data_IF_678622188796
#
_entry.id   IF_678622188796
#
_cell.length_a   1.000
_cell.length_b   1.000
_cell.length_c   1.000
_cell.angle_alpha   90.00
_cell.angle_beta   90.00
_cell.angle_gamma   90.00
#
_symmetry.space_group_name_H-M   'P 1'
#
loop_
_entity.id
_entity.type
_entity.pdbx_description
1 polymer ?
#
# COMPACT_ATOMS: atom_id res chain seq x y z
N UNK A 1 19.59 -35.54 7.22
CA UNK A 1 20.24 -35.09 5.93
C UNK A 1 20.26 -34.03 5.12
N UNK A 2 20.83 -32.84 5.27
CA UNK A 2 20.63 -31.44 4.90
C UNK A 2 19.89 -31.54 3.16
N UNK A 3 19.21 -30.83 2.88
CA UNK A 3 18.41 -30.77 1.21
C UNK A 3 19.48 -30.42 0.65
N UNK A 4 19.37 -31.17 -1.10
CA UNK A 4 20.16 -31.38 -1.97
C UNK A 4 21.73 -31.02 -1.61
N UNK A 5 22.28 -32.06 -0.80
CA UNK A 5 23.55 -31.97 -0.32
C UNK A 5 24.32 -33.58 -1.01
N UNK A 6 25.75 -33.34 -1.14
CA UNK A 6 26.13 -34.83 -1.78
C UNK A 6 26.81 -35.31 -0.25
N UNK A 7 26.40 -36.51 0.07
CA UNK A 7 26.92 -37.58 0.99
C UNK A 7 27.74 -38.19 0.39
N UNK A 8 29.62 -38.01 0.87
CA UNK A 8 30.11 -39.24 0.99
C UNK A 8 29.89 -40.72 2.03
N UNK A 9 29.13 -41.72 1.68
CA UNK A 9 29.28 -42.45 2.54
C UNK A 9 29.92 -43.58 2.17
N UNK A 10 30.99 -44.20 3.64
CA UNK A 10 32.48 -45.17 3.48
C UNK A 10 31.64 -46.36 4.57
N UNK A 11 32.11 -47.38 4.02
CA UNK A 11 31.64 -48.40 5.01
C UNK A 11 32.53 -49.46 4.97
N UNK A 12 32.82 -49.75 6.03
CA UNK A 12 34.04 -50.67 6.42
C UNK A 12 33.73 -52.17 7.19
N UNK A 13 33.77 -52.73 6.77
CA UNK A 13 34.09 -54.48 8.13
C UNK A 13 34.74 -54.45 9.28
N UNK A 14 34.53 -54.56 10.61
CA UNK A 14 35.29 -55.32 11.38
C UNK A 14 35.37 -56.08 12.21
N UNK A 15 36.17 -56.91 12.19
CA UNK A 15 36.11 -58.33 12.39
C UNK A 15 37.65 -58.56 13.69
N UNK A 16 37.49 -59.26 14.11
CA UNK A 16 39.22 -59.74 15.09
C UNK A 16 39.90 -59.53 14.93
N UNK A 17 40.25 -59.93 13.59
CA UNK A 17 41.66 -60.01 13.25
C UNK A 17 41.76 -58.26 12.13
N UNK A 18 41.04 -57.38 12.35
CA UNK A 18 41.51 -56.34 11.54
C UNK A 18 39.98 -55.64 10.94
N UNK A 19 39.83 -54.73 10.83
CA UNK A 19 39.52 -53.99 9.62
C UNK A 19 39.25 -54.38 8.19
N UNK A 20 37.95 -54.97 8.03
CA UNK A 20 38.08 -55.20 6.16
C UNK A 20 38.19 -53.35 5.29
N UNK A 21 38.41 -53.76 3.84
CA UNK A 21 38.26 -52.81 2.94
C UNK A 21 37.53 -51.79 3.23
N UNK A 22 37.59 -50.59 2.79
CA UNK A 22 37.07 -49.39 2.99
C UNK A 22 35.95 -49.26 1.36
N UNK A 23 35.00 -49.39 1.28
CA UNK A 23 33.86 -49.19 0.15
C UNK A 23 33.46 -48.00 0.41
N UNK A 24 33.01 -46.65 -0.22
CA UNK A 24 32.57 -45.48 -0.22
C UNK A 24 31.29 -45.37 -1.31
N UNK A 25 30.23 -44.67 -1.47
CA UNK A 25 29.22 -44.31 -2.35
C UNK A 25 29.17 -42.50 -2.23
N UNK A 26 28.97 -41.72 -3.08
CA UNK A 26 28.25 -40.73 -3.16
C UNK A 26 26.69 -40.97 -3.29
N UNK A 27 25.87 -40.18 -2.35
CA UNK A 27 24.54 -40.01 -2.70
C UNK A 27 24.11 -38.68 -2.44
N UNK A 28 23.27 -38.10 -3.10
CA UNK A 28 22.88 -36.50 -2.98
C UNK A 28 20.79 -36.71 -2.64
N UNK A 29 21.01 -35.99 -1.59
CA UNK A 29 19.28 -36.03 -1.25
C UNK A 29 18.77 -35.22 -2.11
N UNK A 30 17.53 -35.15 -2.12
CA UNK A 30 16.19 -34.37 -2.73
C UNK A 30 16.39 -32.83 -2.15
N UNK A 31 16.55 -32.23 -3.27
CA UNK A 31 15.97 -30.69 -2.89
C UNK A 31 14.87 -30.58 -1.70
N UNK A 32 14.68 -29.48 -0.93
CA UNK A 32 13.42 -28.91 -0.35
C UNK A 32 13.34 -27.76 -0.54
N UNK A 33 11.95 -27.31 -0.49
CA UNK A 33 11.21 -26.01 -0.42
C UNK A 33 12.41 -24.62 -0.63
N UNK A 34 12.64 -23.40 -1.09
CA UNK A 34 13.43 -22.57 -1.14
C UNK A 34 13.13 -22.40 0.72
N UNK A 35 14.32 -21.87 1.37
CA UNK A 35 14.57 -21.66 3.09
C UNK A 35 14.50 -20.31 2.83
N UNK A 36 14.38 -19.05 1.45
CA UNK A 36 14.27 -18.03 1.75
C UNK A 36 13.21 -17.80 0.61
N UNK A 37 12.11 -16.91 0.75
CA UNK A 37 11.34 -16.02 0.58
C UNK A 37 12.06 -14.83 -0.65
N UNK A 38 11.91 -15.08 -2.08
CA UNK A 38 12.22 -13.74 -2.82
C UNK A 38 12.04 -12.60 -2.35
N UNK A 39 12.43 -11.05 -2.26
CA UNK A 39 12.17 -10.13 -1.57
C UNK A 39 11.20 -9.07 -3.17
N UNK A 40 10.33 -8.90 -2.96
CA UNK A 40 9.32 -8.37 -3.97
C UNK A 40 10.29 -7.22 -4.56
N UNK A 41 9.75 -7.21 -5.72
CA UNK A 41 10.79 -6.10 -6.78
C UNK A 41 10.70 -4.76 -6.30
N UNK A 42 11.51 -3.63 -6.43
CA UNK A 42 11.10 -2.88 -6.18
C UNK A 42 10.99 -2.01 -7.71
N UNK A 43 10.21 -1.08 -7.26
CA UNK A 43 9.51 -0.50 -8.73
C UNK A 43 10.79 0.75 -8.53
N UNK A 44 11.02 1.22 -9.91
CA UNK A 44 12.07 2.39 -10.02
C UNK A 44 11.30 3.21 -10.37
N UNK A 45 10.74 2.83 -11.57
CA UNK A 45 10.17 4.04 -12.70
C UNK A 45 9.01 3.20 -13.24
N UNK A 46 7.71 4.23 -13.51
CA UNK A 46 6.84 3.50 -14.50
C UNK A 46 6.93 4.77 -15.82
N UNK A 47 7.00 4.16 -16.97
CA UNK A 47 7.04 5.17 -18.59
C UNK A 47 6.12 4.40 -19.36
N UNK A 48 4.34 5.25 -19.59
CA UNK A 48 3.60 4.41 -20.48
C UNK A 48 3.37 2.83 -20.29
N UNK A 49 3.78 2.07 -20.92
CA UNK A 49 3.04 0.97 -21.19
C UNK A 49 4.67 -0.43 -20.38
N UNK A 50 4.83 0.34 -19.51
CA UNK A 50 6.47 -0.28 -18.84
C UNK A 50 6.52 0.20 -17.89
N UNK A 51 7.14 -0.84 -16.35
CA UNK A 51 7.25 -0.48 -15.31
C UNK A 51 8.96 -1.07 -15.61
N UNK A 52 9.80 -0.17 -15.02
CA UNK A 52 10.67 -0.93 -14.40
C UNK A 52 11.54 -0.70 -13.29
N UNK A 53 11.91 -2.28 -13.22
CA UNK A 53 11.93 -3.04 -11.49
C UNK A 53 13.18 -3.00 -10.98
N UNK A 54 13.37 -3.22 -9.58
CA UNK A 54 14.85 -3.37 -9.62
C UNK A 54 15.11 -4.91 -8.55
N UNK A 55 15.71 -5.94 -9.18
CA UNK A 55 15.35 -7.16 -8.48
C UNK A 55 16.60 -7.40 -8.08
N UNK A 56 16.24 -8.10 -6.56
CA UNK A 56 17.56 -8.57 -6.02
C UNK A 56 17.66 -10.32 -6.06
N UNK A 57 18.59 -10.71 -6.18
CA UNK A 57 19.54 -12.11 -5.73
C UNK A 57 18.38 -12.25 -4.45
N UNK A 58 18.20 -13.66 -4.62
CA UNK A 58 17.79 -14.59 -3.33
C UNK A 58 18.43 -16.14 -3.13
N UNK A 59 19.23 -16.16 -2.07
CA UNK A 59 20.08 -17.04 -1.52
C UNK A 59 18.96 -18.33 -1.22
N UNK A 60 19.74 -19.61 -1.61
CA UNK A 60 18.60 -20.87 -1.75
C UNK A 60 19.80 -21.84 -1.23
N UNK A 61 19.81 -22.51 0.41
CA UNK A 61 20.56 -23.59 0.84
C UNK A 61 19.92 -24.59 0.57
N UNK A 62 18.63 -24.98 0.51
CA UNK A 62 17.82 -26.10 0.25
C UNK A 62 18.04 -26.72 -1.44
N UNK A 63 18.69 -26.49 -2.41
CA UNK A 63 18.82 -26.42 -3.74
C UNK A 63 19.70 -25.42 -4.18
N UNK A 64 19.46 -25.51 -5.74
CA UNK A 64 20.60 -24.71 -6.59
C UNK A 64 19.48 -23.59 -6.92
N UNK A 65 19.56 -21.86 -7.09
CA UNK A 65 18.69 -21.46 -7.95
C UNK A 65 18.75 -21.42 -9.58
N UNK A 66 17.43 -21.90 -9.81
CA UNK A 66 18.05 -22.18 -11.27
C UNK A 66 16.93 -20.90 -12.53
N UNK A 67 16.47 -20.97 -11.75
CA UNK A 67 15.75 -19.47 -12.70
C UNK A 67 14.96 -17.88 -11.92
N UNK A 68 14.47 -17.34 -12.03
CA UNK A 68 13.37 -16.40 -11.32
C UNK A 68 12.02 -16.42 -12.48
N UNK A 69 11.26 -16.07 -11.99
CA UNK A 69 9.54 -15.59 -12.53
C UNK A 69 9.49 -14.37 -12.24
N UNK A 70 8.97 -13.27 -13.04
CA UNK A 70 8.31 -12.05 -13.28
C UNK A 70 7.01 -12.32 -13.50
N UNK A 71 6.56 -12.38 -12.56
CA UNK A 71 4.45 -12.11 -12.67
C UNK A 71 4.61 -10.89 -12.42
N UNK A 72 3.26 -10.35 -13.74
CA UNK A 72 2.69 -9.06 -13.48
C UNK A 72 1.28 -9.71 -13.20
N UNK A 73 0.71 -9.08 -12.07
CA UNK A 73 -0.76 -8.78 -11.25
C UNK A 73 -1.54 -7.85 -11.21
N UNK A 74 -2.68 -7.62 -12.38
CA UNK A 74 -3.65 -6.04 -11.96
C UNK A 74 -4.69 -6.03 -11.06
N UNK A 75 -4.09 -5.09 -10.34
CA UNK A 75 -4.63 -4.56 -8.60
C UNK A 75 -5.67 -4.56 -8.89
N UNK A 76 -6.44 -3.93 -10.12
CA UNK A 76 -8.19 -3.01 -10.21
C UNK A 76 -8.88 -4.47 -9.94
N UNK A 77 -8.86 -5.73 -10.45
CA UNK A 77 -9.18 -6.48 -10.30
C UNK A 77 -8.90 -7.61 -8.83
N UNK A 78 -10.02 -7.18 -8.29
CA UNK A 78 -10.03 -7.93 -7.03
C UNK A 78 -9.91 -10.02 -7.07
N UNK A 79 -9.43 -10.36 -8.15
CA UNK A 79 -8.79 -11.28 -8.06
C UNK A 79 -7.33 -12.05 -7.07
N UNK A 80 -7.71 -12.97 -6.24
CA UNK A 80 -7.26 -13.83 -5.19
C UNK A 80 -5.90 -14.27 -6.27
N UNK A 81 -4.38 -13.35 -6.05
CA UNK A 81 -3.24 -14.54 -6.45
C UNK A 81 -3.44 -16.01 -6.09
N UNK A 82 -3.20 -16.68 -7.16
CA UNK A 82 -3.36 -18.29 -7.13
C UNK A 82 -1.84 -18.59 -7.42
N UNK A 83 -1.03 -19.40 -6.63
CA UNK A 83 0.05 -19.80 -7.00
C UNK A 83 0.42 -20.98 -7.75
N UNK A 84 -0.88 -21.56 -7.99
CA UNK A 84 -0.78 -22.94 -8.49
C UNK A 84 -1.37 -22.81 -10.15
N UNK A 85 -2.21 -21.37 -10.36
CA UNK A 85 -2.62 -21.39 -11.53
C UNK A 85 -2.04 -20.17 -12.43
N UNK A 86 -0.68 -19.91 -11.69
CA UNK A 86 -0.06 -18.69 -12.89
C UNK A 86 0.60 -19.53 -14.09
N UNK A 87 0.17 -18.74 -15.33
CA UNK A 87 0.09 -19.09 -16.75
C UNK A 87 1.16 -17.84 -17.49
N UNK A 88 1.14 -18.45 -18.80
CA UNK A 88 1.45 -17.20 -19.78
C UNK A 88 0.50 -16.31 -20.26
N UNK A 89 1.42 -14.99 -20.75
CA UNK A 89 0.59 -14.16 -21.03
C UNK A 89 -1.03 -14.54 -21.91
N UNK A 90 -0.77 -15.56 -22.86
CA UNK A 90 -1.89 -15.30 -23.72
C UNK A 90 -3.29 -16.22 -23.20
N UNK A 91 -2.24 -17.38 -22.16
CA UNK A 91 -3.41 -18.47 -21.73
C UNK A 91 -4.01 -17.84 -20.69
N UNK A 92 -3.47 -16.85 -19.73
CA UNK A 92 -4.01 -16.05 -18.72
C UNK A 92 -5.41 -15.27 -19.37
N UNK A 93 -4.90 -14.50 -21.10
CA UNK A 93 -6.10 -13.58 -21.07
C UNK A 93 -7.08 -14.17 -21.92
N UNK A 94 -6.80 -15.90 -22.00
CA UNK A 94 -7.77 -16.56 -22.34
C UNK A 94 -8.50 -17.10 -21.20
N UNK A 95 -7.67 -17.35 -19.98
CA UNK A 95 -8.60 -17.76 -19.02
C UNK A 95 -9.13 -16.62 -17.91
N UNK A 96 -8.92 -15.34 -18.50
CA UNK A 96 -9.58 -14.15 -17.80
C UNK A 96 -9.03 -14.27 -16.22
N UNK A 97 -7.70 -14.36 -16.39
CA UNK A 97 -6.56 -14.01 -15.36
C UNK A 97 -6.22 -12.59 -15.16
N UNK A 98 -5.96 -12.15 -13.88
CA UNK A 98 -5.61 -10.86 -13.73
C UNK A 98 -4.06 -11.12 -13.41
N UNK A 99 -3.63 -12.44 -13.97
CA UNK A 99 -2.12 -12.09 -13.64
C UNK A 99 -1.55 -12.96 -14.37
N UNK A 100 -0.19 -13.04 -14.61
CA UNK A 100 0.28 -14.21 -15.59
C UNK A 100 2.12 -13.76 -15.79
N UNK A 101 3.06 -14.74 -16.13
CA UNK A 101 4.24 -14.68 -16.42
C UNK A 101 4.31 -13.89 -17.29
N UNK A 102 5.25 -13.06 -17.14
CA UNK A 102 6.14 -11.55 -18.04
C UNK A 102 7.23 -12.23 -18.46
N UNK A 103 8.43 -12.69 -17.69
CA UNK A 103 9.69 -13.27 -18.20
C UNK A 103 10.20 -14.57 -16.97
N UNK A 104 10.56 -15.17 -17.31
CA UNK A 104 11.64 -16.11 -16.94
C UNK A 104 12.99 -16.36 -17.06
N UNK A 105 13.58 -15.37 -16.15
CA UNK A 105 15.05 -15.06 -16.24
C UNK A 105 16.21 -16.04 -15.06
N UNK A 106 16.97 -15.93 -16.00
CA UNK A 106 18.52 -16.99 -15.26
C UNK A 106 19.02 -15.92 -14.01
N UNK A 107 19.53 -16.77 -13.05
CA UNK A 107 20.47 -16.20 -12.16
C UNK A 107 21.47 -15.49 -12.51
N UNK A 108 21.77 -15.25 -13.05
CA UNK A 108 23.05 -13.95 -14.10
C UNK A 108 22.59 -12.64 -14.66
N UNK A 109 20.95 -13.12 -15.11
CA UNK A 109 19.96 -12.19 -16.23
C UNK A 109 19.85 -11.09 -15.03
N UNK A 110 19.48 -11.41 -13.63
CA UNK A 110 18.94 -10.61 -12.39
C UNK A 110 20.09 -9.40 -12.01
N UNK A 111 20.39 -9.03 -12.05
CA UNK A 111 21.83 -7.46 -11.86
C UNK A 111 21.63 -6.68 -12.45
N UNK A 112 20.07 -6.31 -10.87
CA UNK A 112 19.70 -4.84 -10.95
C UNK A 112 18.59 -4.35 -11.49
N UNK A 113 18.70 -4.05 -12.48
CA UNK A 113 17.22 -3.63 -13.20
C UNK A 113 16.10 -4.55 -14.47
N UNK A 114 14.97 -4.47 -13.98
CA UNK A 114 14.04 -5.82 -15.65
C UNK A 114 13.38 -4.36 -15.70
N UNK A 115 12.44 -4.41 -16.81
CA UNK A 115 11.87 -3.88 -17.50
C UNK A 115 10.50 -4.60 -18.18
N UNK A 116 9.51 -4.32 -17.21
CA UNK A 116 8.36 -5.10 -17.27
C UNK A 116 7.73 -4.62 -18.39
N UNK A 117 6.82 -4.98 -19.40
CA UNK A 117 6.22 -4.31 -20.68
C UNK A 117 6.81 -4.29 -21.55
N UNK A 118 7.78 -4.67 -22.19
CA UNK A 118 8.89 -4.36 -23.16
C UNK A 118 8.50 -4.96 -24.47
N UNK A 119 7.69 -5.79 -24.48
CA UNK A 119 7.09 -6.74 -25.83
C UNK A 119 8.48 -7.75 -26.14
N UNK A 120 9.30 -7.79 -25.33
CA UNK A 120 10.09 -8.73 -25.33
C UNK A 120 9.87 -10.45 -24.85
N UNK A 121 10.51 -11.40 -25.60
CA UNK A 121 10.51 -12.42 -24.81
C UNK A 121 11.50 -12.85 -24.20
N UNK A 122 11.31 -13.55 -22.86
CA UNK A 122 12.00 -13.81 -22.28
C UNK A 122 12.21 -15.55 -21.67
N UNK A 123 12.92 -16.02 -21.87
CA UNK A 123 12.73 -17.69 -21.87
C UNK A 123 11.55 -17.94 -23.19
N UNK A 124 10.65 -18.45 -22.13
CA UNK A 124 9.24 -19.02 -22.87
C UNK A 124 8.14 -18.08 -23.05
N UNK A 125 8.51 -16.70 -22.10
CA UNK A 125 7.50 -16.35 -21.54
C UNK A 125 7.70 -14.57 -22.34
N UNK A 126 6.31 -13.85 -22.74
CA UNK A 126 6.08 -13.24 -23.74
C UNK A 126 5.86 -12.29 -22.27
N UNK A 127 6.94 -10.55 -22.02
CA UNK A 127 6.64 -9.44 -21.73
C UNK A 127 5.30 -8.74 -22.22
N UNK A 128 4.39 -8.81 -22.32
CA UNK A 128 3.21 -7.99 -23.07
C UNK A 128 3.37 -6.57 -22.28
N UNK A 129 3.33 -5.31 -23.41
CA UNK A 129 3.61 -4.12 -22.71
C UNK A 129 1.78 -3.85 -22.27
N UNK A 130 2.09 -3.00 -20.81
CA UNK A 130 1.52 -2.64 -20.03
C UNK A 130 0.25 -1.87 -20.31
N UNK A 131 -0.93 -1.68 -19.57
CA UNK A 131 -1.70 -0.67 -20.01
C UNK A 131 -1.71 0.01 -19.02
N UNK A 132 -0.91 1.37 -19.13
CA UNK A 132 -0.79 2.80 -18.33
C UNK A 132 -2.20 2.93 -17.30
N UNK A 133 -3.54 3.06 -17.69
CA UNK A 133 -4.38 2.76 -17.19
C UNK A 133 -4.86 2.23 -16.43
N UNK A 134 -4.06 1.06 -15.91
CA UNK A 134 -4.12 -0.24 -14.61
C UNK A 134 -3.31 -0.13 -13.82
N UNK A 135 -3.22 -0.53 -12.45
CA UNK A 135 -2.39 -0.59 -11.37
C UNK A 135 -2.07 -2.08 -11.11
N UNK A 136 -0.40 -2.09 -11.79
CA UNK A 136 -0.06 -3.59 -11.71
C UNK A 136 0.61 -3.43 -10.29
N UNK A 137 0.75 -4.48 -9.44
CA UNK A 137 1.94 -4.75 -8.69
C UNK A 137 2.69 -6.31 -9.69
N UNK A 138 4.22 -6.42 -8.64
CA UNK A 138 5.15 -7.39 -9.43
C UNK A 138 5.35 -7.99 -8.32
N UNK A 139 5.22 -9.50 -8.32
CA UNK A 139 5.45 -10.46 -8.21
C UNK A 139 6.92 -11.62 -8.30
N UNK A 140 7.33 -11.66 -7.28
CA UNK A 140 8.96 -12.69 -8.28
C UNK A 140 8.80 -13.79 -7.24
N UNK A 141 8.91 -14.70 -8.09
CA UNK A 141 9.23 -15.89 -8.01
C UNK A 141 10.65 -16.59 -8.17
N UNK A 142 11.25 -17.45 -7.30
CA UNK A 142 12.36 -18.18 -7.13
C UNK A 142 12.13 -19.31 -7.93
N UNK A 143 12.83 -20.24 -8.78
CA UNK A 143 12.29 -21.24 -8.63
C UNK A 143 14.22 -22.56 -8.29
N UNK A 144 13.63 -23.46 -8.08
CA UNK A 144 14.70 -24.42 -7.50
C UNK A 144 14.76 -25.68 -8.41
N UNK A 145 15.19 -26.28 -9.17
CA UNK A 145 15.43 -27.20 -9.90
C UNK A 145 16.55 -28.54 -10.17
N UNK A 146 16.69 -29.48 -9.27
CA UNK A 146 17.73 -30.51 -9.45
C UNK A 146 16.88 -31.70 -9.78
N UNK A 147 17.74 -32.61 -10.71
CA UNK A 147 16.88 -34.12 -11.00
C UNK A 147 15.62 -34.22 -11.00
N UNK A 148 15.30 -33.50 -11.61
CA UNK A 148 13.86 -33.05 -12.13
C UNK A 148 12.80 -33.08 -10.93
N UNK A 149 13.37 -32.69 -10.17
CA UNK A 149 12.44 -31.82 -9.02
C UNK A 149 11.88 -30.41 -9.41
N UNK A 150 10.87 -29.75 -9.45
CA UNK A 150 11.38 -28.37 -9.30
C UNK A 150 10.21 -28.02 -7.74
N UNK A 151 11.33 -26.72 -7.00
CA UNK A 151 10.52 -25.60 -6.10
C UNK A 151 9.97 -24.78 -6.46
N UNK A 152 9.14 -23.90 -5.95
CA UNK A 152 8.94 -22.46 -6.25
C UNK A 152 8.25 -21.84 -4.93
N UNK A 153 9.37 -20.49 -4.51
CA UNK A 153 8.87 -19.58 -3.64
C UNK A 153 8.38 -18.62 -4.34
N UNK A 154 7.10 -17.75 -3.77
CA UNK A 154 7.18 -16.31 -4.22
C UNK A 154 6.78 -15.66 -3.05
N UNK A 155 7.32 -14.23 -3.77
CA UNK A 155 7.52 -12.95 -2.69
C UNK A 155 5.99 -13.18 -1.97
N UNK A 156 6.43 -12.25 -0.79
CA UNK A 156 5.22 -12.04 -0.39
C UNK A 156 4.29 -11.50 -0.96
N UNK A 157 3.03 -11.38 -1.43
CA UNK A 157 1.69 -10.92 -1.92
C UNK A 157 0.61 -10.12 -1.11
N UNK A 158 1.01 -9.85 0.02
CA UNK A 158 0.20 -9.31 0.82
C UNK A 158 0.78 -8.45 1.76
N UNK A 159 1.85 -7.94 1.42
CA UNK A 159 2.34 -6.96 2.51
C UNK A 159 3.28 -5.69 1.57
N UNK A 160 2.40 -5.18 0.79
CA UNK A 160 2.45 -3.76 0.15
C UNK A 160 1.60 -2.99 -0.54
N UNK A 161 0.94 -2.12 -0.34
CA UNK A 161 -0.17 -1.05 -1.30
C UNK A 161 1.19 -0.06 -1.54
N UNK A 162 1.93 -0.59 -2.80
CA UNK A 162 2.40 0.26 -3.23
C UNK A 162 1.89 0.37 -4.88
N UNK A 163 0.78 0.39 -4.92
CA UNK A 163 0.16 1.02 -5.68
C UNK A 163 0.21 2.36 -5.54
N UNK A 164 1.50 3.32 -6.23
CA UNK A 164 1.02 4.31 -6.63
C UNK A 164 0.41 4.42 -7.56
N UNK A 165 -0.55 5.45 -7.25
CA UNK A 165 -0.95 5.90 -8.37
C UNK A 165 -0.94 6.50 -8.86
N UNK A 166 -0.52 6.44 -10.52
CA UNK A 166 -0.45 7.00 -10.99
C UNK A 166 -1.21 7.52 -11.59
N UNK A 167 -1.22 8.66 -11.33
CA UNK A 167 -1.73 10.10 -12.30
C UNK A 167 -0.82 9.88 -13.12
N UNK A 168 -1.63 9.76 -14.63
CA UNK A 168 -0.41 9.64 -15.85
C UNK A 168 -0.23 11.09 -16.43
N UNK A 169 0.86 11.98 -15.33
CA UNK A 169 0.78 13.18 -15.69
C UNK A 169 2.56 13.41 -17.24
N UNK A 170 2.21 12.32 -18.01
CA UNK A 170 3.07 13.13 -19.50
C UNK A 170 3.20 14.34 -19.01
N UNK A 171 4.43 14.65 -19.10
CA UNK A 171 5.22 16.20 -19.09
C UNK A 171 4.48 16.75 -20.62
N UNK A 172 4.42 16.05 -21.30
CA UNK A 172 3.82 16.50 -22.69
C UNK A 172 2.11 16.54 -23.18
N UNK A 173 1.56 15.52 -21.73
CA UNK A 173 0.21 15.66 -21.94
C UNK A 173 -0.21 16.61 -20.72
N UNK A 174 0.57 17.83 -20.49
CA UNK A 174 0.20 19.09 -20.15
C UNK A 174 -0.96 19.14 -20.70
N UNK A 175 -1.99 19.05 -21.69
CA UNK A 175 -3.37 20.01 -22.32
C UNK A 175 -4.04 21.07 -21.73
N UNK A 176 -2.93 21.87 -20.70
CA UNK A 176 -3.28 23.00 -20.37
C UNK A 176 -3.64 24.18 -21.84
N UNK A 177 -3.38 24.05 -22.78
CA UNK A 177 -3.21 25.04 -23.98
C UNK A 177 -4.58 25.21 -24.25
N UNK A 178 -5.58 24.32 -24.15
CA UNK A 178 -7.03 24.37 -24.14
C UNK A 178 -7.62 26.03 -24.03
N UNK A 179 -7.75 27.51 -24.19
CA UNK A 179 -7.28 28.85 -23.54
C UNK A 179 -8.99 28.56 -22.75
N UNK A 180 -9.55 27.79 -23.19
CA UNK A 180 -11.13 27.10 -23.10
C UNK A 180 -10.77 27.01 -21.36
N UNK A 181 -10.01 25.71 -21.30
CA UNK A 181 -9.92 25.21 -19.80
C UNK A 181 -9.02 26.02 -18.57
N UNK A 182 -7.93 27.18 -19.02
CA UNK A 182 -7.10 27.31 -18.24
C UNK A 182 -8.15 28.50 -17.71
N UNK A 183 -8.86 29.50 -18.89
CA UNK A 183 -10.35 30.58 -18.34
C UNK A 183 -11.26 29.46 -17.36
N UNK A 184 -11.74 28.37 -17.53
CA UNK A 184 -12.33 28.26 -17.04
C UNK A 184 -12.18 27.68 -15.54
N UNK A 185 -10.88 27.29 -15.05
CA UNK A 185 -10.20 27.06 -13.86
C UNK A 185 -9.88 28.77 -13.40
N UNK A 186 -9.43 29.31 -14.02
CA UNK A 186 -9.25 31.03 -13.30
C UNK A 186 -10.43 31.81 -12.59
N UNK A 187 -11.22 30.84 -13.35
CA UNK A 187 -12.60 31.68 -12.85
C UNK A 187 -13.41 31.23 -11.84
N UNK A 188 -13.40 30.05 -11.82
CA UNK A 188 -13.31 29.20 -10.77
C UNK A 188 -12.74 29.44 -9.50
N UNK A 189 -11.43 29.62 -9.28
CA UNK A 189 -10.74 29.84 -8.58
C UNK A 189 -11.26 31.26 -7.97
N UNK A 190 -11.29 32.30 -8.74
CA UNK A 190 -11.55 33.51 -8.19
C UNK A 190 -12.68 33.81 -8.02
N UNK A 191 -14.53 32.80 -8.02
CA UNK A 191 -15.01 33.15 -7.40
C UNK A 191 -15.20 32.06 -5.96
N UNK A 192 -14.73 31.24 -6.32
CA UNK A 192 -14.13 30.48 -4.37
C UNK A 192 -13.78 31.25 -3.61
N UNK A 193 -12.41 32.34 -4.28
CA UNK A 193 -12.41 33.16 -3.27
C UNK A 193 -12.71 34.71 -2.88
N UNK A 194 -13.42 34.87 -3.87
CA UNK A 194 -14.06 36.45 -3.50
C UNK A 194 -15.63 35.58 -2.62
N UNK A 195 -16.20 34.17 -2.07
CA UNK A 195 -17.36 34.27 -1.94
C UNK A 195 -16.85 34.13 -0.29
N UNK A 196 -15.30 33.15 -0.06
CA UNK A 196 -14.39 33.52 1.20
C UNK A 196 -14.32 34.44 1.83
N UNK A 197 -13.48 35.23 1.11
CA UNK A 197 -13.41 36.85 1.43
C UNK A 197 -14.63 37.34 1.73
N UNK A 198 -15.76 37.75 1.06
CA UNK A 198 -16.78 38.04 1.34
C UNK A 198 -17.52 37.71 3.19
N UNK A 199 -17.72 36.17 2.93
CA UNK A 199 -18.09 35.48 3.96
C UNK A 199 -17.19 35.63 4.94
N UNK A 200 -15.71 35.62 5.20
CA UNK A 200 -14.97 36.55 6.65
C UNK A 200 -15.32 37.95 6.42
N UNK A 201 -15.77 38.63 5.56
CA UNK A 201 -16.11 40.19 6.06
C UNK A 201 -17.41 40.50 6.89
N UNK A 202 -18.71 39.37 5.97
CA UNK A 202 -19.64 39.47 6.89
C UNK A 202 -19.46 38.96 8.11
N UNK A 203 -18.99 37.77 8.40
CA UNK A 203 -18.85 37.16 9.91
C UNK A 203 -17.71 38.09 10.87
N UNK A 204 -17.06 39.12 10.19
CA UNK A 204 -16.04 40.39 10.98
C UNK A 204 -17.51 41.19 11.40
N UNK A 205 -18.77 41.66 10.90
CA UNK A 205 -19.44 42.22 10.70
C UNK A 205 -20.37 42.23 11.73
N UNK A 206 -20.90 41.06 11.98
CA UNK A 206 -22.31 40.23 12.60
C UNK A 206 -20.95 40.09 14.02
N UNK A 207 -20.04 39.74 14.12
CA UNK A 207 -19.31 39.80 15.40
C UNK A 207 -18.78 41.24 16.06
N UNK A 208 -18.65 41.90 15.22
CA UNK A 208 -18.49 43.40 15.87
C UNK A 208 -20.15 44.06 15.86
N UNK A 209 -20.87 43.60 15.19
CA UNK A 209 -22.26 44.37 15.80
C UNK A 209 -23.25 43.77 17.10
N UNK A 210 -22.74 42.12 17.36
CA UNK A 210 -23.05 41.64 18.39
C UNK A 210 -22.47 42.37 19.73
N UNK A 211 -21.09 42.32 19.31
CA UNK A 211 -20.19 43.32 20.52
C UNK A 211 -20.41 44.47 20.75
N UNK A 212 -20.72 44.81 19.77
CA UNK A 212 -21.16 46.62 20.28
C UNK A 212 -22.61 46.51 20.77
N UNK A 213 -23.82 45.34 20.56
CA UNK A 213 -24.96 45.57 21.29
C UNK A 213 -24.75 44.96 23.10
N UNK A 214 -23.61 44.39 23.18
CA UNK A 214 -23.19 43.45 24.64
C UNK A 214 -22.63 44.66 25.06
N UNK A 215 -22.15 45.43 24.23
CA UNK A 215 -21.61 46.93 25.29
C UNK A 215 -22.53 48.24 25.68
N UNK A 216 -23.23 48.37 25.24
CA UNK A 216 -24.37 49.39 25.12
C UNK A 216 -25.50 48.73 26.35
N UNK A 217 -25.29 47.60 26.77
CA UNK A 217 -26.18 46.73 27.82
C UNK A 217 -25.69 46.85 29.00
N UNK A 218 -24.28 47.09 29.42
CA UNK A 218 -23.41 47.11 30.18
C UNK A 218 -22.81 49.01 30.71
N UNK A 219 -23.12 49.76 29.46
CA UNK A 219 -22.75 51.40 29.79
C UNK A 219 -24.14 51.75 30.30
N UNK A 220 -25.11 51.01 30.73
CA UNK A 220 -26.53 51.58 31.04
C UNK A 220 -26.72 51.30 32.60
N UNK A 221 -25.94 50.62 33.33
CA UNK A 221 -26.38 50.05 34.66
C UNK A 221 -25.65 50.22 35.68
N UNK A 222 -24.71 51.43 35.18
CA UNK A 222 -23.15 51.78 35.74
C UNK A 222 -23.58 53.36 36.58
N UNK A 223 -24.95 53.94 36.51
CA UNK A 223 -25.58 55.59 36.64
C UNK A 223 -26.36 55.67 37.83
N UNK A 224 -26.53 55.04 38.35
CA UNK A 224 -27.67 55.36 39.88
C UNK A 224 -27.35 54.68 40.54
N UNK A 225 -26.11 54.78 41.38
CA UNK A 225 -26.02 54.57 42.92
C UNK A 225 -25.29 55.44 43.72
N UNK A 226 -26.36 57.03 43.74
CA UNK A 226 -26.25 57.65 44.66
C UNK A 226 -27.46 57.77 45.48
N UNK A 227 -27.55 57.33 46.38
CA UNK A 227 -29.32 57.21 47.77
C UNK A 227 -28.63 57.61 48.99
N UNK A 228 -29.53 58.68 49.27
CA UNK A 228 -28.71 58.88 50.53
C UNK A 228 -29.52 58.15 51.57
N UNK A 229 -28.42 57.89 52.43
CA UNK A 229 -28.66 56.93 53.54
C UNK A 229 -30.19 57.56 54.39
N UNK A 230 -31.18 56.66 54.53
CA UNK A 230 -32.26 57.24 56.00
C UNK A 230 -32.94 55.45 56.70
N UNK A 231 -32.08 55.66 57.79
CA UNK A 231 -32.51 54.90 58.81
C UNK A 231 -33.77 54.62 59.09
N UNK A 232 -34.38 53.47 59.05
CA UNK A 232 -35.87 53.70 59.70
C UNK A 232 -36.09 52.28 60.29
N UNK A 233 -35.97 52.10 61.53
CA UNK A 233 -36.34 50.83 62.28
C UNK A 233 -38.25 50.41 62.48
N UNK A 234 -38.54 49.23 62.74
CA UNK A 234 -39.60 49.20 63.96
C UNK A 234 -41.02 48.27 63.45
N UNK A 235 -41.06 47.32 63.48
CA UNK A 235 -42.22 46.35 63.87
C UNK A 235 -43.21 46.28 63.40
N UNK A 236 -43.90 45.01 62.70
CA UNK A 236 -45.72 45.14 62.39
C UNK A 236 -45.78 43.35 62.97
N UNK A 237 -46.14 43.22 63.88
CA UNK A 237 -46.56 41.87 64.23
C UNK A 237 -48.17 41.91 63.76
N UNK A 238 -48.98 40.55 64.00
CA UNK A 238 -49.94 40.34 64.14
C UNK A 238 -51.32 40.14 62.92
N UNK A 239 -51.86 39.36 62.59
CA UNK A 239 -52.39 37.90 63.10
C UNK A 239 -52.95 36.96 62.10
N UNK A 240 -53.24 35.75 62.62
CA UNK A 240 -53.53 34.40 61.88
C UNK A 240 -55.10 34.83 62.51
N UNK A 241 -56.07 34.09 61.69
CA UNK A 241 -57.66 33.81 62.28
C UNK A 241 -58.10 32.03 61.56
N UNK A 242 -58.40 31.60 62.55
CA UNK A 242 -58.39 30.52 62.30
C UNK A 242 -60.00 29.64 62.19
N UNK A 243 -60.06 28.89 61.80
CA UNK A 243 -60.89 27.55 61.60
C UNK A 243 -62.56 28.17 61.19
N UNK A 244 -63.56 27.45 61.12
CA UNK A 244 -63.72 25.87 61.77
C UNK A 244 -64.30 24.88 60.96
N UNK A 245 -64.61 23.83 60.63
CA UNK A 245 -65.33 22.65 59.94
C UNK A 245 -66.43 22.22 60.76
N UNK A 246 -67.11 21.74 59.95
CA UNK A 246 -67.92 20.26 60.24
C UNK A 246 -68.27 19.42 59.36
N UNK A 247 -67.64 18.39 60.72
CA UNK A 247 -68.25 16.64 60.77
C UNK A 247 -67.88 15.98 61.45
#
# INVERSE_FOLDING_TARGET
LLPGTKYNITLSTKSPNGNGALVFKVIETKISDPDNLPTQPEIVKHEGSKIKIKIMPTINNNGPVTAYRVIVVDEDVKQGFDKDSVLSYEEAKKNGLSYYIAAELLPKDIDGEFVVGDGRKYGRYYNAPLDPSINYNIILAVISELNGITKIAYSDASGTHNGVFILNVNPDDLGGDSPAVIIGLSIAIGLLSFMLIAGIIVFIILKSRVINRRQRLSDNQELTLQGPMIEVENNGYIHEEEHVPIN
#
